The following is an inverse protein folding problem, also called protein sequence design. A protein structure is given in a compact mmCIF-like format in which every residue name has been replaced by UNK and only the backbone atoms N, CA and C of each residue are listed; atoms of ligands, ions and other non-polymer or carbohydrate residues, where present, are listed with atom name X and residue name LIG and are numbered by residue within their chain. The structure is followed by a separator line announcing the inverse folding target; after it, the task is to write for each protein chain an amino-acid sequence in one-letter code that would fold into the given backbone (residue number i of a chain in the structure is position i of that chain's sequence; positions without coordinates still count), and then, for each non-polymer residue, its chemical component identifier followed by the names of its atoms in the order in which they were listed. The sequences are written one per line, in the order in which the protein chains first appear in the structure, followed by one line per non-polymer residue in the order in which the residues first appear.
data_IF_796980216730
#
_entry.id   IF_796980216730
#
_cell.length_a   1.000
_cell.length_b   1.000
_cell.length_c   1.000
_cell.angle_alpha   90.00
_cell.angle_beta   90.00
_cell.angle_gamma   90.00
#
_symmetry.space_group_name_H-M   'P 1'
#
loop_
_entity.id
_entity.type
_entity.pdbx_description
1 polymer ?
#
# COMPACT_ATOMS: atom_id res chain seq x y z
N UNK A 1 -31.42 2.84 -2.42
CA UNK A 1 -30.16 2.63 -2.84
C UNK A 1 -30.05 1.32 -3.36
N UNK A 2 -30.11 0.84 -4.24
CA UNK A 2 -30.21 -0.48 -4.49
C UNK A 2 -29.07 -1.19 -4.18
N UNK A 3 -28.95 -2.61 -3.71
CA UNK A 3 -27.62 -3.14 -3.15
C UNK A 3 -26.03 -3.55 -4.28
N UNK A 4 -26.78 -3.42 -5.55
CA UNK A 4 -25.30 -3.51 -6.26
C UNK A 4 -24.71 -2.17 -6.85
N UNK A 5 -25.79 -0.90 -6.55
CA UNK A 5 -25.46 0.35 -6.73
C UNK A 5 -24.71 0.90 -5.56
N UNK A 6 -24.88 -0.35 -4.02
CA UNK A 6 -24.36 -0.02 -3.05
C UNK A 6 -22.72 -0.57 -3.02
N UNK A 7 -22.69 -1.19 -3.09
CA UNK A 7 -21.42 -2.87 -3.38
C UNK A 7 -20.47 -1.95 -4.67
N UNK A 8 -20.85 -0.97 -5.35
CA UNK A 8 -20.29 0.05 -6.03
C UNK A 8 -19.56 1.07 -6.05
N UNK A 9 -20.15 1.70 -5.43
CA UNK A 9 -20.31 3.35 -4.73
C UNK A 9 -19.24 2.64 -3.61
N UNK A 10 -19.32 2.21 -2.40
CA UNK A 10 -18.17 1.15 -1.61
C UNK A 10 -17.08 0.64 -2.32
N UNK A 11 -16.99 0.05 -3.34
CA UNK A 11 -15.17 -0.40 -3.81
C UNK A 11 -14.85 0.93 -4.06
N UNK A 12 -15.49 1.73 -4.98
CA UNK A 12 -14.60 2.88 -5.60
C UNK A 12 -14.28 3.75 -4.72
N UNK A 13 -14.72 4.09 -3.96
CA UNK A 13 -15.08 4.79 -2.81
C UNK A 13 -13.15 4.70 -1.90
N UNK A 14 -13.39 3.47 -1.46
CA UNK A 14 -12.33 2.34 -0.86
C UNK A 14 -10.92 2.44 -1.98
N UNK A 15 -11.52 1.96 -2.97
CA UNK A 15 -10.47 1.90 -4.17
C UNK A 15 -9.54 3.64 -4.56
N UNK A 16 -10.36 4.71 -4.43
CA UNK A 16 -10.05 5.83 -4.44
C UNK A 16 -9.34 6.71 -3.56
N UNK A 17 -9.77 6.01 -2.26
CA UNK A 17 -9.15 6.12 -0.47
C UNK A 17 -7.98 5.79 -0.67
N UNK A 18 -7.58 4.64 -1.59
CA UNK A 18 -6.30 3.73 -1.32
C UNK A 18 -5.23 4.55 -2.16
N UNK A 19 -5.64 5.33 -3.32
CA UNK A 19 -5.46 5.74 -4.43
C UNK A 19 -4.47 6.50 -3.75
N UNK A 20 -5.36 7.97 -3.62
CA UNK A 20 -5.60 8.62 -2.63
C UNK A 20 -4.60 9.11 -1.74
N UNK A 21 -4.60 8.32 -0.64
CA UNK A 21 -3.65 8.21 0.54
C UNK A 21 -2.05 6.91 -0.23
N UNK A 22 -2.28 6.55 -1.08
CA UNK A 22 -0.91 6.07 -1.57
C UNK A 22 -0.25 7.32 -2.08
N UNK A 23 -0.89 8.13 -3.12
CA UNK A 23 0.22 9.09 -3.57
C UNK A 23 0.49 10.15 -2.26
N UNK A 24 -0.24 10.30 -1.66
CA UNK A 24 -0.08 11.48 -0.37
C UNK A 24 1.16 10.95 0.15
N UNK A 25 1.36 9.14 0.92
CA UNK A 25 2.24 8.93 1.47
C UNK A 25 3.61 8.71 0.57
N UNK A 26 3.70 8.93 -0.53
CA UNK A 26 4.52 8.50 -1.57
C UNK A 26 5.98 9.26 -1.27
N UNK A 27 6.06 10.49 -1.46
CA UNK A 27 7.01 11.60 -0.95
C UNK A 27 6.92 11.82 0.03
N UNK A 28 6.79 11.78 1.15
CA UNK A 28 7.06 11.23 2.56
C UNK A 28 8.26 9.83 2.62
N UNK A 29 7.56 8.48 1.86
CA UNK A 29 8.75 7.34 2.30
C UNK A 29 9.46 7.60 1.15
N UNK A 30 9.77 7.89 -0.11
CA UNK A 30 10.72 8.06 -0.98
C UNK A 30 11.83 8.96 -0.51
N UNK A 31 11.74 10.26 0.35
CA UNK A 31 12.51 10.70 1.15
C UNK A 31 13.44 9.94 1.94
N UNK A 32 12.18 8.94 2.82
CA UNK A 32 13.29 7.98 4.03
C UNK A 32 14.19 6.81 2.85
N UNK A 33 13.57 6.43 1.78
CA UNK A 33 14.45 5.70 1.27
C UNK A 33 15.30 6.78 0.36
N UNK A 34 15.67 7.35 0.30
CA UNK A 34 16.32 8.24 -0.46
C UNK A 34 17.80 9.21 0.62
N UNK A 35 17.03 8.69 2.05
CA UNK A 35 18.14 9.51 3.38
C UNK A 35 18.65 8.23 3.32
N UNK A 36 18.05 7.05 3.45
CA UNK A 36 18.72 5.81 4.10
C UNK A 36 19.77 4.94 2.90
N UNK A 37 19.55 5.52 1.80
CA UNK A 37 20.55 5.33 0.16
C UNK A 37 19.94 3.63 -0.02
N UNK A 38 18.57 3.63 -0.06
CA UNK A 38 17.81 1.65 -0.24
C UNK A 38 17.49 2.23 -1.71
N UNK A 39 18.73 2.48 -2.44
CA UNK A 39 18.34 2.51 -3.97
C UNK A 39 19.34 1.48 -4.95
N UNK A 40 18.67 0.96 -6.11
CA UNK A 40 19.38 0.05 -7.14
C UNK A 40 20.70 0.45 -7.46
N UNK A 41 21.22 -0.38 -6.69
CA UNK A 41 23.06 -0.57 -7.19
C UNK A 41 23.69 -0.87 -8.62
N UNK A 42 24.02 -0.57 -9.31
CA UNK A 42 24.03 -1.02 -10.99
C UNK A 42 25.39 -1.95 -10.98
N UNK A 43 25.56 -3.07 -10.74
CA UNK A 43 27.05 -3.82 -10.87
C UNK A 43 27.66 -3.37 -12.16
N UNK A 44 28.82 -2.76 -12.13
CA UNK A 44 30.32 -2.82 -13.20
C UNK A 44 30.70 -3.55 -13.96
N UNK A 45 31.09 -4.64 -12.75
CA UNK A 45 31.87 -5.95 -13.03
C UNK A 45 31.40 -6.87 -13.87
N UNK A 46 31.87 -7.53 -14.67
CA UNK A 46 31.64 -8.32 -15.71
C UNK A 46 30.51 -8.02 -17.00
N UNK A 47 29.63 -6.91 -16.47
CA UNK A 47 28.94 -6.78 -17.41
C UNK A 47 28.91 -5.49 -18.11
N UNK A 48 29.53 -4.68 -18.67
CA UNK A 48 29.93 -3.07 -19.20
C UNK A 48 28.96 -2.56 -20.11
N UNK A 49 28.12 -3.68 -20.55
CA UNK A 49 26.97 -2.79 -21.82
C UNK A 49 25.64 -2.90 -20.73
N UNK A 50 25.66 -3.55 -19.93
CA UNK A 50 23.88 -3.82 -19.37
C UNK A 50 24.46 -2.76 -17.94
N UNK A 51 25.71 -2.21 -17.66
CA UNK A 51 25.56 -1.30 -17.08
C UNK A 51 25.66 0.24 -17.61
N UNK A 52 25.66 0.11 -18.50
CA UNK A 52 25.68 1.34 -19.75
C UNK A 52 24.28 1.92 -20.09
N UNK A 53 23.82 0.71 -20.13
CA UNK A 53 22.00 0.75 -20.32
C UNK A 53 21.43 1.03 -19.06
N UNK A 54 21.78 0.96 -17.93
CA UNK A 54 21.24 0.72 -16.52
C UNK A 54 21.60 1.69 -16.33
N UNK A 55 22.38 2.89 -16.39
CA UNK A 55 23.14 3.42 -15.50
C UNK A 55 21.89 4.89 -14.97
N UNK A 56 20.97 4.91 -16.38
CA UNK A 56 19.91 6.26 -15.62
C UNK A 56 19.28 6.13 -14.16
N UNK A 57 19.21 4.23 -13.81
CA UNK A 57 18.06 4.15 -12.94
C UNK A 57 18.85 3.39 -11.69
N UNK A 58 20.37 3.78 -11.46
CA UNK A 58 21.55 4.07 -10.53
C UNK A 58 20.62 4.77 -9.52
N UNK A 59 20.82 4.48 -8.52
CA UNK A 59 20.09 5.23 -7.30
C UNK A 59 18.48 5.25 -7.12
N UNK A 60 17.81 4.61 -7.64
CA UNK A 60 16.08 4.72 -8.06
C UNK A 60 15.70 4.00 -6.61
N UNK A 61 14.85 4.29 -5.69
CA UNK A 61 14.66 3.79 -4.74
C UNK A 61 14.03 2.47 -4.71
N UNK A 62 14.81 1.45 -3.83
CA UNK A 62 14.04 -0.08 -3.93
C UNK A 62 13.42 -0.32 -2.24
N UNK A 63 12.44 -0.83 -2.75
CA UNK A 63 10.71 -0.94 -2.06
C UNK A 63 9.77 -0.20 -2.14
N UNK A 64 8.93 0.45 -2.93
CA UNK A 64 7.98 0.64 -2.98
C UNK A 64 6.95 -0.21 -2.99
N UNK A 65 6.73 -0.97 -2.73
CA UNK A 65 5.95 -2.06 -2.22
C UNK A 65 5.38 -1.84 -0.97
N UNK A 66 6.41 -1.33 0.11
CA UNK A 66 6.01 -1.03 2.06
C UNK A 66 5.01 0.55 1.59
N UNK A 67 4.65 1.01 0.25
CA UNK A 67 3.69 2.19 0.41
C UNK A 67 2.43 1.14 0.27
N UNK A 68 2.19 0.52 -0.08
CA UNK A 68 1.05 -0.20 -0.64
C UNK A 68 0.37 -0.87 0.78
N UNK A 69 1.40 -1.66 1.43
CA UNK A 69 1.18 -2.37 2.26
C UNK A 69 0.58 -1.36 3.56
N UNK A 70 1.38 0.04 4.19
CA UNK A 70 1.10 1.03 4.66
C UNK A 70 -0.01 1.63 4.39
N UNK A 71 -0.52 1.84 3.06
CA UNK A 71 -1.71 2.80 2.74
C UNK A 71 -2.71 1.35 3.09
N UNK A 72 -2.87 0.53 3.22
CA UNK A 72 -3.86 -0.68 3.60
C UNK A 72 -3.52 -0.68 4.99
N UNK A 73 -2.46 -0.83 5.77
CA UNK A 73 -2.72 -0.54 7.24
C UNK A 73 -3.51 0.32 7.85
N UNK A 74 -3.08 1.76 7.56
CA UNK A 74 -3.70 2.99 7.67
C UNK A 74 -5.28 3.05 7.58
N UNK A 75 -5.64 2.19 6.06
CA UNK A 75 -6.78 2.14 5.47
C UNK A 75 -7.95 1.50 6.77
N UNK A 76 -7.46 0.10 6.83
CA UNK A 76 -7.70 -0.46 8.17
C UNK A 76 -8.19 -0.15 9.37
N UNK A 77 -7.18 -0.01 9.72
CA UNK A 77 -6.97 1.05 11.38
C UNK A 77 -8.07 1.93 11.07
N UNK A 78 -7.88 3.03 10.20
CA UNK A 78 -8.97 3.96 10.40
C UNK A 78 -10.72 3.77 10.40
N UNK A 79 -11.21 2.88 9.09
CA UNK A 79 -12.39 2.20 9.04
C UNK A 79 -12.69 1.52 10.16
N UNK A 80 -11.85 0.70 11.23
CA UNK A 80 -11.95 -0.07 12.03
C UNK A 80 -12.11 1.15 13.37
N UNK A 81 -11.56 2.29 13.52
CA UNK A 81 -11.34 3.08 14.80
C UNK A 81 -12.89 3.98 14.05
N UNK A 82 -13.18 4.07 13.26
CA UNK A 82 -14.54 4.68 12.67
C UNK A 82 -15.46 4.07 13.23
N UNK A 83 -15.76 3.17 13.08
CA UNK A 83 -16.46 1.75 13.28
C UNK A 83 -16.95 1.97 14.98
N UNK A 84 -15.72 2.03 15.56
CA UNK A 84 -15.65 1.83 17.16
C UNK A 84 -16.06 3.20 17.94
N UNK A 85 -16.09 4.54 16.86
CA UNK A 85 -16.19 5.68 17.33
C UNK A 85 -17.65 6.03 16.99
N UNK A 86 -18.22 5.38 15.88
CA UNK A 86 -19.67 5.95 15.26
C UNK A 86 -20.23 4.75 14.71
N UNK A 87 -20.74 4.06 16.03
CA UNK A 87 -21.53 2.65 15.74
C UNK A 87 -23.23 2.81 14.57
N UNK A 88 -23.18 2.42 13.85
CA UNK A 88 -24.28 2.15 13.21
C UNK A 88 -24.44 3.34 12.12
N UNK A 89 -23.43 4.42 12.30
CA UNK A 89 -23.29 5.48 11.10
C UNK A 89 -23.08 5.05 9.43
N UNK A 90 -23.14 5.73 8.22
CA UNK A 90 -22.92 5.70 6.98
C UNK A 90 -21.58 5.10 6.79
N UNK A 91 -20.54 5.54 7.42
CA UNK A 91 -19.32 5.26 7.37
C UNK A 91 -19.37 3.99 8.78
N UNK A 92 -19.53 3.27 9.29
CA UNK A 92 -19.99 2.39 9.63
C UNK A 92 -20.33 0.97 8.59
N UNK A 93 -21.20 1.32 7.66
CA UNK A 93 -21.47 0.66 6.64
C UNK A 93 -19.82 0.06 5.67
N UNK A 94 -19.32 1.48 5.55
CA UNK A 94 -18.16 0.88 4.75
C UNK A 94 -16.98 0.12 5.29
N UNK A 95 -16.81 -0.48 6.70
CA UNK A 95 -15.64 -1.37 7.13
C UNK A 95 -16.26 -2.60 6.99
N UNK A 96 -15.35 -3.05 5.80
CA UNK A 96 -15.10 -4.67 5.32
C UNK A 96 -14.41 -5.43 5.99
N UNK A 97 -13.79 -4.98 7.23
CA UNK A 97 -13.21 -5.91 8.39
C UNK A 97 -14.48 -6.47 9.42
N UNK A 98 -15.56 -6.51 9.37
CA UNK A 98 -16.37 -7.42 10.18
C UNK A 98 -16.24 -8.51 9.80
N UNK A 99 -16.37 -8.98 9.02
CA UNK A 99 -16.28 -10.53 8.09
C UNK A 99 -15.36 -11.10 8.62
N UNK A 100 -15.35 -11.88 8.78
CA UNK A 100 -14.16 -13.38 9.71
C UNK A 100 -13.28 -13.74 8.16
N UNK A 101 -13.75 -13.46 7.44
CA UNK A 101 -13.01 -13.77 5.99
C UNK A 101 -12.58 -13.59 5.50
N UNK A 102 -12.24 -11.68 5.77
CA UNK A 102 -11.37 -10.52 5.32
C UNK A 102 -9.77 -10.87 6.45
N UNK A 103 -10.20 -11.39 7.63
CA UNK A 103 -8.62 -11.32 8.13
C UNK A 103 -7.27 -12.22 7.63
N UNK A 104 -8.35 -13.65 7.34
CA UNK A 104 -7.43 -14.70 7.12
C UNK A 104 -6.11 -13.87 5.50
N UNK A 105 -7.33 -13.41 4.40
CA UNK A 105 -6.19 -13.07 3.26
C UNK A 105 -5.59 -11.78 3.90
N UNK A 106 -6.17 -11.05 4.39
CA UNK A 106 -5.19 -10.02 5.11
C UNK A 106 -3.87 -10.31 5.59
N UNK A 107 -3.92 -11.05 6.66
CA UNK A 107 -3.02 -12.13 7.59
C UNK A 107 -2.04 -12.52 6.36
N UNK A 108 -2.27 -13.37 6.13
CA UNK A 108 -1.21 -14.06 4.38
C UNK A 108 -0.42 -12.77 3.86
N UNK A 109 -0.94 -11.84 3.20
CA UNK A 109 -1.36 -10.73 2.61
C UNK A 109 0.03 -9.76 2.94
N UNK A 110 -0.04 -9.69 4.70
CA UNK A 110 1.12 -8.96 5.46
C UNK A 110 2.22 -9.86 5.68
N UNK A 111 2.29 -10.86 5.95
CA UNK A 111 2.99 -11.78 6.40
C UNK A 111 4.13 -12.16 4.79
N UNK A 112 3.45 -12.54 3.64
CA UNK A 112 3.88 -12.06 2.56
C UNK A 112 4.66 -10.95 2.44
N UNK A 113 4.28 -9.66 2.06
CA UNK A 113 5.13 -8.39 2.23
C UNK A 113 6.36 -8.36 3.03
N UNK A 114 6.06 -8.86 4.34
CA UNK A 114 7.18 -8.79 5.21
C UNK A 114 8.76 -10.01 4.72
N UNK A 115 8.22 -10.97 4.01
CA UNK A 115 9.26 -12.10 3.74
C UNK A 115 9.52 -11.49 2.21
N UNK A 116 8.95 -11.10 1.58
CA UNK A 116 8.90 -10.10 0.61
C UNK A 116 10.13 -8.95 0.14
N UNK A 117 10.33 -8.46 1.54
CA UNK A 117 10.66 -7.61 1.56
C UNK A 117 12.82 -7.52 2.00
N UNK A 118 12.79 -9.02 1.58
CA UNK A 118 14.72 -9.35 1.31
C UNK A 118 14.70 -9.47 0.18
#
# INVERSE_FOLDING_TARGET
MDETSFQIVRILTLAFSAFALSIFLTPWWTNILYKYRLGKQIRTEGAPVFAALHKGKEGTPTMGGVIIWLTLLVLILVLALAEKFLPGSFAAKFNFLSRTQTLLPLGVLMFSAVIGLG
#
